data_IF_764997932542
#
_entry.id   IF_764997932542
#
_cell.length_a   1.000
_cell.length_b   1.000
_cell.length_c   1.000
_cell.angle_alpha   90.00
_cell.angle_beta   90.00
_cell.angle_gamma   90.00
#
_symmetry.space_group_name_H-M   'P 1'
#
loop_
_entity.id
_entity.type
_entity.pdbx_description
1 polymer ?
#
# COMPACT_ATOMS: atom_id res chain seq x y z
N UNK A 1 6.51 12.31 -9.98
CA UNK A 1 6.71 10.74 -9.95
C UNK A 1 5.85 10.11 -9.45
N UNK A 2 4.56 9.40 -9.09
CA UNK A 2 4.47 8.67 -7.88
C UNK A 2 4.91 7.65 -7.69
N UNK A 3 4.68 7.21 -6.74
CA UNK A 3 5.50 5.99 -5.70
C UNK A 3 4.78 4.65 -6.79
N UNK A 4 5.36 4.08 -7.16
CA UNK A 4 5.30 2.77 -8.13
C UNK A 4 5.49 1.49 -7.47
N UNK A 5 4.61 0.43 -7.25
CA UNK A 5 5.05 -0.57 -6.24
C UNK A 5 4.45 -2.08 -7.38
N UNK A 6 4.95 -3.07 -7.60
CA UNK A 6 4.87 -4.05 -8.21
C UNK A 6 4.64 -5.18 -6.98
N UNK A 7 3.98 -5.64 -6.78
CA UNK A 7 3.55 -7.06 -5.83
C UNK A 7 2.80 -8.19 -6.60
N UNK A 8 3.29 -9.20 -6.11
CA UNK A 8 3.24 -10.75 -6.90
C UNK A 8 2.12 -11.35 -6.07
N UNK A 9 0.90 -11.60 -6.42
CA UNK A 9 0.10 -12.45 -5.67
C UNK A 9 -0.47 -14.00 -6.38
N UNK A 10 -0.81 -14.61 -5.66
CA UNK A 10 -0.96 -16.29 -5.55
C UNK A 10 -2.23 -16.63 -6.70
N UNK A 11 -2.10 -17.48 -8.32
CA UNK A 11 -3.11 -17.49 -8.89
C UNK A 11 -4.53 -17.91 -7.89
N UNK A 12 -4.44 -18.83 -7.01
CA UNK A 12 -5.58 -19.38 -6.22
C UNK A 12 -6.23 -18.50 -5.50
N UNK A 13 -5.67 -17.45 -5.28
CA UNK A 13 -6.36 -16.21 -4.52
C UNK A 13 -7.27 -15.38 -5.42
N UNK A 14 -6.25 -15.12 -6.87
CA UNK A 14 -7.17 -14.38 -7.68
C UNK A 14 -8.32 -14.99 -8.20
N UNK A 15 -8.23 -16.14 -8.40
CA UNK A 15 -9.06 -16.84 -8.99
C UNK A 15 -10.36 -17.23 -7.91
N UNK A 16 -10.05 -16.85 -6.14
CA UNK A 16 -11.07 -17.14 -6.12
C UNK A 16 -12.07 -15.52 -5.96
N UNK A 17 -10.94 -14.57 -5.88
CA UNK A 17 -11.47 -13.28 -6.20
C UNK A 17 -12.42 -13.11 -7.63
N UNK A 18 -12.00 -13.52 -8.74
CA UNK A 18 -12.54 -13.59 -9.80
C UNK A 18 -14.05 -14.38 -10.09
N UNK A 19 -14.15 -15.01 -9.28
CA UNK A 19 -15.49 -16.51 -8.61
C UNK A 19 -16.07 -15.36 -7.34
N UNK A 20 -15.77 -14.39 -7.31
CA UNK A 20 -16.19 -13.86 -6.28
C UNK A 20 -16.77 -14.35 -5.00
N UNK A 21 -16.01 -15.34 -4.68
CA UNK A 21 -15.66 -16.24 -3.21
C UNK A 21 -15.60 -15.69 -2.00
N UNK A 22 -14.41 -14.56 -2.57
CA UNK A 22 -13.55 -13.83 -1.40
C UNK A 22 -13.74 -12.16 -1.97
N UNK A 23 -14.24 -11.20 -0.93
CA UNK A 23 -14.15 -9.82 -1.35
C UNK A 23 -12.55 -9.84 -1.44
N UNK A 24 -12.60 -7.98 -2.35
CA UNK A 24 -11.08 -7.90 -2.59
C UNK A 24 -10.33 -7.60 -1.37
N UNK A 25 -11.52 -7.06 -0.48
CA UNK A 25 -10.03 -6.85 0.80
C UNK A 25 -9.32 -7.92 1.68
N UNK A 26 -10.04 -9.10 1.89
CA UNK A 26 -9.47 -10.03 1.91
C UNK A 26 -8.32 -10.50 0.92
N UNK A 27 -8.60 -10.76 -0.46
CA UNK A 27 -7.66 -10.89 -1.59
C UNK A 27 -6.49 -9.94 -0.98
N UNK A 28 -6.90 -8.76 -1.01
CA UNK A 28 -5.58 -7.57 -1.04
C UNK A 28 -4.46 -7.76 0.51
N UNK A 29 -5.28 -8.43 1.71
CA UNK A 29 -4.74 -8.96 2.35
C UNK A 29 -4.00 -10.05 2.47
N UNK A 30 -4.42 -11.01 1.96
CA UNK A 30 -3.50 -11.87 1.35
C UNK A 30 -2.57 -11.66 0.38
N UNK A 31 -2.37 -10.92 -0.57
CA UNK A 31 -1.85 -10.03 -1.12
C UNK A 31 -0.27 -9.60 -0.36
N UNK A 32 -0.35 -8.52 0.49
CA UNK A 32 -0.07 -7.73 1.84
C UNK A 32 0.84 -9.00 2.49
N UNK A 33 -0.20 -10.14 2.90
CA UNK A 33 0.72 -10.64 4.04
C UNK A 33 1.24 -11.97 3.50
N UNK A 34 1.26 -12.24 2.03
CA UNK A 34 1.97 -13.11 1.17
C UNK A 34 2.97 -13.43 1.64
N UNK A 35 3.39 -15.12 1.08
CA UNK A 35 4.43 -16.07 1.04
C UNK A 35 5.47 -15.65 2.17
N UNK A 36 6.31 -14.35 3.05
CA UNK A 36 6.72 -14.73 3.65
C UNK A 36 6.79 -13.24 4.51
N UNK A 37 5.93 -12.14 4.38
CA UNK A 37 5.50 -10.69 4.35
C UNK A 37 6.55 -10.07 3.61
N UNK A 38 6.96 -10.28 2.43
CA UNK A 38 8.11 -9.75 1.34
C UNK A 38 6.90 -8.47 0.75
N UNK A 39 5.81 -8.90 1.20
CA UNK A 39 5.04 -7.75 -0.02
C UNK A 39 4.81 -6.47 0.95
N UNK A 40 4.54 -7.20 2.02
CA UNK A 40 4.16 -6.22 3.39
C UNK A 40 5.32 -5.26 3.46
N UNK A 41 6.91 -5.94 3.44
CA UNK A 41 7.98 -5.37 3.71
C UNK A 41 8.35 -4.31 2.25
N UNK A 42 7.86 -5.20 1.05
CA UNK A 42 8.04 -3.87 0.19
C UNK A 42 7.22 -2.32 0.28
N UNK A 43 6.04 -3.21 0.77
CA UNK A 43 4.72 -1.78 0.77
C UNK A 43 5.31 -0.27 2.09
N UNK A 44 5.59 -1.42 3.15
CA UNK A 44 6.34 -0.26 4.53
C UNK A 44 7.59 0.52 3.65
N UNK A 45 8.46 -0.22 2.85
CA UNK A 45 10.17 0.43 2.42
C UNK A 45 9.37 1.58 1.25
N UNK A 46 7.99 1.11 0.56
CA UNK A 46 7.82 2.47 -0.08
C UNK A 46 6.95 3.76 0.90
N UNK A 47 6.10 3.38 1.61
CA UNK A 47 5.71 4.16 2.51
C UNK A 47 6.70 4.78 3.21
N UNK A 48 7.69 4.46 3.78
CA UNK A 48 9.34 4.71 4.47
C UNK A 48 9.75 6.04 3.66
N UNK A 49 9.99 5.20 2.17
CA UNK A 49 10.70 6.39 1.45
C UNK A 49 9.94 7.75 0.89
N UNK A 50 8.10 7.64 1.15
CA UNK A 50 7.96 9.07 1.10
C UNK A 50 8.10 9.76 1.58
N UNK A 51 8.14 9.32 3.20
CA UNK A 51 8.38 10.33 4.28
C UNK A 51 10.21 10.67 4.40
N UNK A 52 10.97 9.69 3.77
CA UNK A 52 12.59 10.03 3.91
C UNK A 52 12.86 11.12 3.28
N UNK A 53 11.82 12.09 3.05
CA UNK A 53 12.33 13.90 2.72
C UNK A 53 11.79 14.83 4.18
N UNK A 54 11.05 13.90 4.82
CA UNK A 54 11.73 14.57 6.52
C UNK A 54 12.78 14.67 7.37
N UNK A 55 13.17 13.77 7.15
CA UNK A 55 14.48 13.71 8.10
C UNK A 55 14.36 12.58 9.06
N UNK A 56 15.01 12.13 10.28
CA UNK A 56 14.92 11.11 11.26
C UNK A 56 14.97 9.14 10.37
N UNK A 57 14.75 8.47 11.24
CA UNK A 57 14.59 7.21 11.01
C UNK A 57 13.33 7.08 10.51
N UNK A 58 12.45 7.43 9.74
CA UNK A 58 10.63 6.80 9.54
C UNK A 58 10.80 5.23 9.58
N UNK A 59 9.56 4.88 10.72
CA UNK A 59 9.50 3.63 11.14
C UNK A 59 8.21 3.72 10.91
N UNK A 60 7.53 2.96 9.78
CA UNK A 60 5.91 2.05 9.39
C UNK A 60 5.89 1.23 10.34
N UNK A 61 5.25 1.41 11.57
CA UNK A 61 4.77 0.53 12.73
C UNK A 61 3.59 -0.45 12.65
N UNK A 62 2.67 0.39 11.60
CA UNK A 62 1.12 -0.56 10.81
C UNK A 62 0.72 0.42 9.86
N UNK A 63 -0.39 -0.50 8.88
CA UNK A 63 -1.16 0.24 7.65
C UNK A 63 -2.46 -0.83 7.96
N UNK A 64 -3.41 -0.02 7.51
CA UNK A 64 -4.87 -0.27 6.91
C UNK A 64 -5.14 0.22 6.03
N UNK A 65 -5.95 -0.33 4.74
CA UNK A 65 -6.93 -0.10 3.93
C UNK A 65 -7.67 0.35 4.46
N UNK A 66 -8.46 1.39 3.42
CA UNK A 66 -9.76 2.23 3.88
C UNK A 66 -10.64 2.52 2.15
N UNK A 67 -11.71 2.29 2.36
CA UNK A 67 -12.62 2.82 1.14
C UNK A 67 -11.86 2.10 -0.15
N UNK A 68 -12.40 0.95 0.02
CA UNK A 68 -11.62 0.05 -0.91
C UNK A 68 -12.59 0.24 -2.30
N UNK A 69 -12.53 0.24 -3.71
CA UNK A 69 -12.76 0.24 -4.55
C UNK A 69 -12.18 -0.94 -5.89
N UNK A 70 -13.25 -1.43 -6.63
CA UNK A 70 -12.33 -2.78 -7.16
C UNK A 70 -13.40 -2.91 -8.60
N UNK A 71 -13.34 -2.40 -9.69
CA UNK A 71 -13.67 -2.81 -11.03
C UNK A 71 -13.00 -4.24 -11.67
N UNK A 72 -13.39 -4.91 -11.60
CA UNK A 72 -13.74 -6.82 -12.25
C UNK A 72 -13.79 -6.57 -13.59
N UNK A 73 -14.54 -5.39 -14.05
CA UNK A 73 -14.01 -5.82 -15.79
C UNK A 73 -12.86 -5.28 -16.33
N UNK A 74 -12.15 -4.04 -15.76
CA UNK A 74 -11.05 -3.60 -16.25
C UNK A 74 -9.68 -4.07 -15.20
N UNK A 75 -10.29 -4.84 -13.75
CA UNK A 75 -9.32 -5.28 -13.04
C UNK A 75 -8.16 -4.66 -12.21
N UNK A 76 -9.13 -3.26 -11.84
CA UNK A 76 -8.24 -2.09 -11.34
C UNK A 76 -9.14 -1.82 -10.03
N UNK A 77 -8.43 -0.90 -9.01
CA UNK A 77 -9.43 -0.87 -8.18
C UNK A 77 -8.54 0.49 -7.11
N UNK A 78 -8.90 0.90 -6.73
CA UNK A 78 -8.00 2.37 -5.47
C UNK A 78 -8.38 1.75 -4.04
N UNK A 79 -7.60 1.98 -2.99
CA UNK A 79 -7.77 2.51 -1.67
C UNK A 79 -6.81 3.55 -1.01
N UNK A 80 -7.25 3.58 -0.43
CA UNK A 80 -6.83 4.73 0.89
C UNK A 80 -5.98 3.63 1.84
N UNK A 81 -4.72 3.92 2.04
CA UNK A 81 -3.27 3.44 2.61
C UNK A 81 -2.94 4.39 4.59
N UNK A 82 -3.85 4.03 5.38
CA UNK A 82 -3.96 4.47 6.30
C UNK A 82 -2.49 3.89 7.08
N UNK A 83 -1.87 4.84 7.27
CA UNK A 83 -0.55 4.49 8.24
C UNK A 83 -0.20 5.05 9.07
N UNK A 84 0.77 4.69 10.32
CA UNK A 84 1.23 5.02 11.23
C UNK A 84 2.84 5.29 11.17
N UNK A 85 3.36 6.61 11.02
CA UNK A 85 4.97 6.62 11.06
C UNK A 85 5.28 7.03 12.32
N UNK A 86 6.39 6.53 12.60
CA UNK A 86 7.16 7.03 14.08
C UNK A 86 8.65 7.46 13.71
N UNK A 87 8.75 8.90 13.85
CA UNK A 87 10.22 8.98 13.84
C UNK A 87 10.93 9.45 14.80
N UNK A 88 12.74 8.27 15.02
CA UNK A 88 12.93 8.42 15.89
C UNK A 88 14.37 9.48 15.73
N UNK A 89 14.02 10.39 16.62
CA UNK A 89 15.41 11.42 16.73
C UNK A 89 16.24 11.02 17.61
N UNK A 90 17.64 10.62 17.84
CA UNK A 90 18.79 10.21 19.07
C UNK A 90 19.19 11.08 19.79
N UNK A 91 19.04 12.36 19.44
CA UNK A 91 19.75 14.05 19.70
C UNK A 91 18.45 14.33 21.18
N UNK A 92 17.27 13.89 21.33
CA UNK A 92 16.61 14.48 21.75
C UNK A 92 15.71 13.39 22.83
N UNK A 93 15.65 11.90 22.52
CA UNK A 93 14.89 10.68 22.84
C UNK A 93 13.36 11.10 22.71
N UNK A 94 13.01 11.53 21.24
CA UNK A 94 12.07 12.46 20.95
C UNK A 94 11.29 10.79 20.37
N UNK A 95 10.12 10.73 20.62
CA UNK A 95 9.06 9.94 19.41
C UNK A 95 8.13 11.01 18.92
N UNK A 96 7.81 11.17 17.89
CA UNK A 96 7.52 11.63 17.23
C UNK A 96 6.48 10.76 16.46
N UNK A 97 4.80 10.48 16.56
CA UNK A 97 4.49 9.41 15.90
C UNK A 97 2.83 10.47 15.00
N UNK A 98 3.60 10.07 13.79
CA UNK A 98 2.60 11.02 12.69
C UNK A 98 1.32 9.82 11.62
N UNK A 99 0.16 10.04 12.08
CA UNK A 99 -0.51 9.22 11.47
C UNK A 99 -1.17 10.17 9.90
N UNK A 100 -0.92 8.94 8.74
CA UNK A 100 -0.70 9.96 7.49
C UNK A 100 -1.81 9.27 6.65
N UNK A 101 -2.03 9.56 5.39
CA UNK A 101 -2.78 8.55 4.13
C UNK A 101 -2.69 9.16 3.32
N UNK A 102 -2.21 7.90 2.68
CA UNK A 102 -2.26 7.81 0.52
C UNK A 102 -2.78 7.26 0.18
N UNK A 103 -3.35 7.51 -0.79
CA UNK A 103 -4.26 6.72 -1.99
C UNK A 103 -3.44 6.53 -3.10
N UNK A 104 -3.76 5.08 -3.12
CA UNK A 104 -2.97 3.83 -4.31
C UNK A 104 -4.29 3.66 -5.05
N UNK A 105 -3.52 3.58 -6.33
CA UNK A 105 -4.40 3.22 -7.55
C UNK A 105 -3.88 1.70 -7.65
N UNK A 106 -4.35 0.37 -7.86
CA UNK A 106 -4.41 -0.37 -7.98
C UNK A 106 -4.73 -1.36 -9.90
N UNK A 107 -3.58 -2.03 -10.63
CA UNK A 107 -3.72 -2.82 -11.33
C UNK A 107 -4.09 -4.07 -11.32
N UNK A 108 -4.70 -5.05 -11.59
CA UNK A 108 -4.00 -6.54 -11.70
C UNK A 108 -3.68 -7.06 -13.21
N UNK A 109 -2.18 -7.39 -13.53
CA UNK A 109 -2.10 -7.98 -14.38
C UNK A 109 -2.39 -9.91 -14.52
N UNK A 110 -2.73 -9.89 -14.97
CA UNK A 110 -3.38 -11.71 -14.96
C UNK A 110 -2.38 -12.31 -15.36
N UNK A 111 -1.78 -11.64 -16.51
CA UNK A 111 -0.69 -12.83 -17.27
C UNK A 111 0.54 -12.79 -16.67
N UNK A 112 0.78 -11.72 -15.66
CA UNK A 112 1.98 -12.01 -15.16
C UNK A 112 2.14 -12.23 -13.45
N UNK A 113 1.14 -12.42 -13.01
CA UNK A 113 0.61 -12.81 -12.04
C UNK A 113 1.07 -11.56 -10.97
N UNK A 114 1.12 -10.11 -11.42
CA UNK A 114 1.27 -9.06 -10.99
C UNK A 114 0.46 -7.82 -10.56
N UNK A 115 0.18 -7.24 -9.14
CA UNK A 115 -0.48 -6.07 -8.72
C UNK A 115 0.33 -5.06 -8.95
N UNK A 116 0.42 -4.18 -10.27
CA UNK A 116 0.85 -2.69 -10.07
C UNK A 116 -0.07 -1.66 -9.22
N UNK A 117 1.09 -1.06 -8.36
CA UNK A 117 -0.14 -0.02 -7.09
C UNK A 117 0.97 1.15 -8.07
N UNK A 118 0.02 2.47 -8.28
CA UNK A 118 0.82 3.59 -8.29
C UNK A 118 -0.05 4.53 -6.87
N UNK A 119 0.87 4.78 -6.49
CA UNK A 119 0.68 5.93 -5.30
C UNK A 119 0.23 7.79 -5.82
N UNK A 120 -0.44 8.02 -5.12
CA UNK A 120 -0.69 9.93 -5.02
C UNK A 120 0.47 10.41 -5.54
N UNK A 121 0.74 11.42 -6.02
CA UNK A 121 2.12 12.08 -5.78
C UNK A 121 1.84 13.15 -4.65
N UNK A 122 3.36 13.19 -4.00
CA UNK A 122 3.22 13.79 -2.24
C UNK A 122 2.67 15.61 -2.41
N UNK A 123 1.94 15.90 -4.08
CA UNK A 123 1.62 17.40 -4.04
C UNK A 123 0.83 17.89 -5.12
N UNK A 124 -0.26 17.06 -5.09
CA UNK A 124 -1.66 17.14 -4.87
C UNK A 124 -2.78 18.22 -3.83
N UNK A 125 -2.35 18.39 -3.09
CA UNK A 125 -2.94 19.31 -2.25
C UNK A 125 -3.92 20.50 -3.04
N UNK A 126 -4.26 20.01 -3.83
CA UNK A 126 -5.24 20.97 -4.86
C UNK A 126 -5.87 21.89 -3.47
N UNK A 127 -5.29 23.21 -3.33
CA UNK A 127 -6.10 23.85 -2.26
C UNK A 127 -7.78 24.55 -3.03
N UNK A 128 -8.87 24.39 -2.22
CA UNK A 128 -9.36 25.45 -2.58
C UNK A 128 -10.23 26.06 -0.91
#
# INVERSE_FOLDING_TARGET
>A
MGEKLDLQFTPQSFGQLLLQHIPVEDFLTEVFKGDEGKNYQKMCSALKAYHHQNGGAPEVVAFETDGLKFDLATLSGSFVCKFKVSFFFGCDDLYIDKLDSISWQFKIDKAAHLIHFTGEEPWSIDGN
#
